data_IF_942139028382
#
_entry.id   IF_942139028382
#
_cell.length_a   1.000
_cell.length_b   1.000
_cell.length_c   1.000
_cell.angle_alpha   90.00
_cell.angle_beta   90.00
_cell.angle_gamma   90.00
#
_symmetry.space_group_name_H-M   'P 1'
#
loop_
_entity.id
_entity.type
_entity.pdbx_description
1 polymer ?
#
# COMPACT_ATOMS: atom_id res chain seq x y z
N UNK A 1 -8.65 15.94 -3.82
CA UNK A 1 -7.35 14.29 -4.20
C UNK A 1 -8.31 13.32 -4.17
N UNK A 2 -8.39 12.69 -5.75
CA UNK A 2 -9.29 11.39 -5.99
C UNK A 2 -8.39 10.25 -5.86
N UNK A 3 -8.64 9.17 -5.86
CA UNK A 3 -7.69 7.93 -6.23
C UNK A 3 -8.14 7.09 -7.30
N UNK A 4 -6.87 6.22 -7.72
CA UNK A 4 -7.61 5.60 -8.58
C UNK A 4 -7.31 4.51 -8.35
N UNK A 5 -7.82 3.21 -8.75
CA UNK A 5 -8.46 2.16 -7.80
C UNK A 5 -7.35 0.90 -8.74
N UNK A 6 -6.50 0.07 -7.83
CA UNK A 6 -6.10 -1.13 -7.89
C UNK A 6 -7.39 -2.29 -7.00
N UNK A 7 -7.55 -3.00 -7.59
CA UNK A 7 -8.58 -4.30 -7.13
C UNK A 7 -7.41 -4.67 -5.75
N UNK A 8 -8.38 -4.66 -4.66
CA UNK A 8 -7.65 -5.80 -3.50
C UNK A 8 -7.37 -6.89 -3.84
N UNK A 9 -5.97 -6.90 -3.88
CA UNK A 9 -5.41 -8.10 -4.62
C UNK A 9 -4.30 -8.78 -3.64
N UNK A 10 -4.17 -9.78 -3.40
CA UNK A 10 -3.70 -10.63 -1.56
C UNK A 10 -1.94 -10.83 -2.57
N UNK A 11 -1.65 -9.98 -3.79
CA UNK A 11 0.01 -10.10 -3.96
C UNK A 11 1.03 -9.48 -2.89
N UNK A 12 1.92 -9.55 -2.56
CA UNK A 12 3.09 -8.90 -1.62
C UNK A 12 2.94 -7.62 -2.19
N UNK A 13 3.78 -6.36 -1.77
CA UNK A 13 3.78 -5.49 -2.41
C UNK A 13 5.03 -5.56 -3.39
N UNK A 14 5.94 -6.22 -3.04
CA UNK A 14 7.19 -6.43 -3.52
C UNK A 14 6.45 -6.19 -5.76
N UNK A 15 5.32 -7.09 -6.16
CA UNK A 15 4.76 -7.15 -6.99
C UNK A 15 4.76 -5.95 -7.84
N UNK A 16 3.88 -4.73 -7.25
CA UNK A 16 3.61 -3.69 -7.96
C UNK A 16 4.71 -2.41 -7.85
N UNK A 17 5.79 -2.67 -6.92
CA UNK A 17 6.44 -1.42 -6.57
C UNK A 17 7.64 -0.71 -7.72
N UNK A 18 8.33 -2.24 -8.88
CA UNK A 18 8.91 -1.47 -9.85
C UNK A 18 7.81 -1.00 -10.67
N UNK A 19 6.74 -1.23 -10.93
CA UNK A 19 5.80 -0.29 -11.90
C UNK A 19 5.28 0.65 -11.19
N UNK A 20 4.90 0.84 -9.94
CA UNK A 20 4.63 2.24 -9.10
C UNK A 20 5.75 3.13 -9.34
N UNK A 21 6.57 2.32 -8.82
CA UNK A 21 8.18 3.61 -8.86
C UNK A 21 8.40 4.38 -10.59
N UNK A 22 7.86 3.40 -11.36
CA UNK A 22 8.07 4.03 -13.29
C UNK A 22 6.85 4.93 -13.44
N UNK A 23 5.93 4.22 -12.51
CA UNK A 23 5.27 5.92 -12.82
C UNK A 23 5.22 6.74 -12.09
N UNK A 24 6.47 7.06 -11.59
CA UNK A 24 6.73 8.23 -10.52
C UNK A 24 6.00 9.48 -10.58
N UNK A 25 4.75 8.68 -9.81
CA UNK A 25 3.45 9.37 -8.70
C UNK A 25 3.38 9.35 -7.72
N UNK A 26 2.73 9.92 -6.96
CA UNK A 26 2.30 9.67 -5.61
C UNK A 26 1.10 8.69 -5.46
N UNK A 27 1.50 8.44 -4.50
CA UNK A 27 0.65 6.98 -4.24
C UNK A 27 0.38 6.44 -2.56
N UNK A 28 -0.65 5.93 -2.03
CA UNK A 28 -0.87 5.88 -0.47
C UNK A 28 -0.83 4.08 -1.11
N UNK A 29 -0.01 3.37 -0.28
CA UNK A 29 -0.21 1.85 0.08
C UNK A 29 -0.21 1.82 1.72
N UNK A 30 -1.57 0.43 1.28
CA UNK A 30 -1.78 -0.08 2.55
C UNK A 30 -1.54 -1.65 2.29
N UNK A 31 -1.29 -2.08 3.41
CA UNK A 31 -0.55 -3.88 3.51
C UNK A 31 -0.82 -4.29 4.58
N UNK A 32 -1.01 -5.31 4.78
CA UNK A 32 -1.60 -6.51 6.05
C UNK A 32 -0.23 -6.74 6.55
N UNK A 33 -0.11 -6.25 8.11
CA UNK A 33 1.31 -6.56 8.71
C UNK A 33 1.36 -8.32 9.61
N UNK A 34 -0.27 -8.97 9.16
CA UNK A 34 -0.35 -10.32 9.42
C UNK A 34 1.15 -10.80 8.23
N UNK A 35 1.66 -12.06 9.14
CA UNK A 35 2.79 -12.68 8.70
C UNK A 35 2.47 -14.31 7.89
N UNK A 36 1.29 -14.70 8.41
CA UNK A 36 0.74 -15.72 7.61
C UNK A 36 -0.72 -15.06 7.69
N UNK A 37 -0.56 -15.74 6.06
CA UNK A 37 -1.68 -15.21 4.87
C UNK A 37 -2.97 -15.73 5.53
N UNK A 38 -3.36 -16.64 6.32
CA UNK A 38 -4.58 -17.49 7.45
C UNK A 38 -5.19 -16.56 7.97
N UNK A 39 -4.58 -15.86 9.00
CA UNK A 39 -4.46 -14.53 9.56
C UNK A 39 -5.04 -13.23 8.55
N UNK A 40 -5.26 -13.02 7.52
CA UNK A 40 -5.83 -11.98 6.37
C UNK A 40 -7.40 -12.20 6.37
N UNK A 41 -7.10 -13.65 6.53
CA UNK A 41 -8.36 -14.34 5.91
C UNK A 41 -9.64 -15.06 6.86
N UNK A 42 -9.03 -15.03 8.41
CA UNK A 42 -9.56 -15.38 9.60
C UNK A 42 -10.82 -14.95 9.59
N UNK A 43 -11.79 -15.07 10.26
CA UNK A 43 -12.61 -14.72 11.27
C UNK A 43 -12.31 -13.32 12.29
N UNK A 44 -13.21 -12.59 12.47
CA UNK A 44 -13.18 -11.34 13.28
C UNK A 44 -13.33 -11.65 14.60
N UNK A 45 -12.34 -11.46 15.18
CA UNK A 45 -12.09 -11.98 17.19
C UNK A 45 -13.42 -11.18 17.65
N UNK A 46 -13.73 -11.31 18.99
CA UNK A 46 -14.81 -10.29 19.88
C UNK A 46 -14.75 -9.14 19.65
N UNK A 47 -13.86 -8.61 19.16
CA UNK A 47 -13.81 -7.04 19.14
C UNK A 47 -13.93 -6.94 18.01
N UNK A 48 -14.60 -7.50 16.93
CA UNK A 48 -14.22 -7.00 15.56
C UNK A 48 -13.27 -6.81 14.96
N UNK A 49 -12.04 -7.39 15.33
CA UNK A 49 -10.65 -7.32 14.80
C UNK A 49 -10.08 -8.49 14.25
N UNK A 50 -9.97 -8.41 12.43
CA UNK A 50 -9.18 -9.42 12.36
C UNK A 50 -7.55 -9.22 12.20
N UNK A 51 -6.68 -8.39 11.38
CA UNK A 51 -5.25 -8.26 11.97
C UNK A 51 -5.11 -6.73 11.54
N UNK A 52 -3.60 -6.78 12.10
CA UNK A 52 -3.33 -5.26 11.57
C UNK A 52 -3.10 -4.73 10.43
N UNK A 53 -2.88 -3.49 10.01
CA UNK A 53 -2.40 -3.30 8.96
C UNK A 53 -1.45 -1.95 8.95
N UNK A 54 -0.80 -1.74 7.69
CA UNK A 54 -0.21 0.23 8.23
C UNK A 54 -0.45 0.62 6.69
N UNK A 55 -0.13 2.11 6.37
CA UNK A 55 -0.45 2.85 5.56
C UNK A 55 1.04 3.79 5.37
N UNK A 56 1.83 3.71 3.95
CA UNK A 56 2.99 5.13 3.57
C UNK A 56 2.46 5.70 2.58
N UNK A 57 3.48 6.39 1.94
CA UNK A 57 3.28 7.18 0.95
C UNK A 57 4.74 6.85 -0.05
N UNK A 58 3.75 6.40 -0.72
CA UNK A 58 5.41 6.03 -2.32
C UNK A 58 5.09 7.37 -3.01
N UNK A 59 6.35 7.86 -3.00
CA UNK A 59 6.58 9.17 -3.61
C UNK A 59 8.21 9.27 -4.59
N UNK A 60 8.41 9.23 -6.09
CA UNK A 60 9.51 9.54 -6.26
C UNK A 60 10.61 8.70 -6.04
N UNK A 61 10.46 6.95 -6.23
CA UNK A 61 11.43 5.87 -5.69
C UNK A 61 11.54 5.96 -4.33
N UNK A 62 10.83 6.72 -2.97
CA UNK A 62 10.82 6.59 -1.95
C UNK A 62 9.16 6.26 -0.99
N UNK A 63 9.20 5.09 -0.24
CA UNK A 63 8.69 5.27 0.32
C UNK A 63 8.71 6.01 2.01
N UNK A 64 7.79 7.09 2.14
CA UNK A 64 7.45 8.00 3.17
C UNK A 64 7.13 7.40 4.21
N UNK A 65 7.07 7.02 5.56
CA UNK A 65 6.16 6.24 6.52
C UNK A 65 6.15 7.40 7.90
N UNK A 66 4.52 7.86 7.48
CA UNK A 66 3.93 8.54 8.62
C UNK A 66 4.38 8.11 10.16
N UNK A 67 4.14 7.30 10.27
CA UNK A 67 3.94 6.71 11.77
C UNK A 67 5.90 6.57 12.65
N UNK A 68 6.69 6.32 11.37
CA UNK A 68 8.08 6.37 11.70
C UNK A 68 8.76 7.47 11.38
N UNK A 69 8.42 8.26 10.75
CA UNK A 69 9.17 9.81 10.10
C UNK A 69 9.96 9.70 9.29
N UNK A 70 10.19 8.20 8.75
CA UNK A 70 11.54 7.24 8.24
C UNK A 70 11.08 7.83 6.34
N UNK A 71 12.16 8.09 5.97
CA UNK A 71 12.29 8.05 4.21
C UNK A 71 12.94 7.10 3.82
N UNK A 72 12.39 5.90 2.85
CA UNK A 72 13.60 4.48 2.33
C UNK A 72 13.37 4.70 1.03
N UNK A 73 14.81 4.18 0.43
CA UNK A 73 14.55 3.81 -0.58
C UNK A 73 13.41 2.49 -1.14
N UNK A 74 11.85 2.46 -1.85
CA UNK A 74 11.28 1.99 -2.42
C UNK A 74 11.50 0.52 -2.65
N UNK A 75 12.74 -0.08 -3.37
CA UNK A 75 13.10 -1.38 -3.49
C UNK A 75 13.17 -2.18 -2.57
N UNK A 76 14.05 -1.42 -1.59
CA UNK A 76 14.53 -2.00 -0.67
C UNK A 76 13.65 -1.91 0.81
N UNK A 77 12.50 -1.11 0.88
CA UNK A 77 12.13 -1.25 1.88
C UNK A 77 11.15 -2.53 2.93
N UNK A 78 12.15 -2.61 3.66
CA UNK A 78 11.76 -3.98 4.82
C UNK A 78 10.21 -4.93 4.66
N UNK A 79 9.02 -3.60 3.81
CA UNK A 79 7.90 -4.23 4.19
C UNK A 79 7.25 -4.84 2.32
N UNK A 80 8.12 -5.11 1.24
CA UNK A 80 7.91 -5.34 0.46
C UNK A 80 7.47 -6.99 0.31
N UNK A 81 7.63 -7.47 1.78
CA UNK A 81 7.29 -8.73 1.63
C UNK A 81 5.73 -9.06 2.50
N UNK A 82 5.05 -7.78 2.27
CA UNK A 82 3.93 -7.74 3.13
C UNK A 82 3.16 -8.04 1.85
N UNK A 83 1.50 -8.42 2.18
CA UNK A 83 0.53 -8.79 1.55
C UNK A 83 0.14 -7.32 1.42
N UNK A 84 -0.48 -7.21 0.35
CA UNK A 84 -1.00 -5.78 -0.13
C UNK A 84 -2.23 -5.58 0.28
N UNK A 85 -3.09 -4.80 0.33
CA UNK A 85 -4.33 -4.42 1.00
C UNK A 85 -5.26 -3.36 0.25
N UNK A 86 -4.08 -1.98 0.15
CA UNK A 86 -5.31 -1.21 -1.05
C UNK A 86 -4.23 -0.26 -1.32
N UNK A 87 -3.92 -0.04 -2.93
CA UNK A 87 -2.97 0.35 -3.26
C UNK A 87 -3.99 2.07 -4.14
N UNK A 88 -3.71 3.34 -4.08
CA UNK A 88 -4.46 4.23 -4.28
C UNK A 88 -3.22 5.41 -5.16
N UNK A 89 -3.69 5.54 -6.41
CA UNK A 89 -2.93 6.82 -7.05
C UNK A 89 -4.00 8.28 -6.30
N UNK A 90 -2.57 8.75 -6.10
CA UNK A 90 -3.39 10.07 -5.74
C UNK A 90 -3.28 11.08 -6.41
N UNK A 91 -4.14 11.38 -7.04
CA UNK A 91 -4.28 12.65 -8.28
C UNK A 91 -5.08 14.02 -7.53
N UNK A 92 -4.67 15.19 -8.58
CA UNK A 92 -5.67 16.88 -8.07
C UNK A 92 -6.88 16.43 -8.21
N UNK A 93 -7.60 17.56 -7.97
CA UNK A 93 -9.28 17.53 -7.56
C UNK A 93 -9.54 17.63 -9.26
N UNK A 94 -8.71 18.44 -10.11
CA UNK A 94 -9.33 18.56 -11.39
C UNK A 94 -8.48 17.73 -12.27
N UNK A 95 -7.79 16.45 -12.01
CA UNK A 95 -7.27 15.74 -12.83
C UNK A 95 -8.45 15.04 -13.47
N UNK A 96 -8.53 14.62 -14.74
CA UNK A 96 -9.19 14.12 -15.68
C UNK A 96 -9.82 12.32 -14.98
N UNK A 97 -10.89 12.70 -15.12
CA UNK A 97 -10.84 10.70 -14.93
C UNK A 97 -10.47 10.29 -15.84
N UNK A 98 -9.86 9.08 -16.05
CA UNK A 98 -9.24 8.25 -17.13
C UNK A 98 -10.35 7.27 -17.23
N UNK A 99 -10.80 6.93 -18.28
CA UNK A 99 -11.83 6.05 -19.05
C UNK A 99 -11.92 5.07 -17.96
#
# INVERSE_FOLDING_TARGET
MKLAYCPTDVRRVAFYLPELVKLDDLFTISYYLARDSGNILADPNEQGWVCSSHVVVLHRGHVLDPASGTRTDALTHHLNNCHTKRIFRVVPVNHPRGL
#
